data_IF_569151383980
#
_entry.id   IF_569151383980
#
_cell.length_a   1.000
_cell.length_b   1.000
_cell.length_c   1.000
_cell.angle_alpha   90.00
_cell.angle_beta   90.00
_cell.angle_gamma   90.00
#
_symmetry.space_group_name_H-M   'P 1'
#
loop_
_entity.id
_entity.type
_entity.pdbx_description
1 polymer ?
#
# COMPACT_ATOMS: atom_id res chain seq x y z
N UNK A 1 23.01 7.73 6.21
CA UNK A 1 22.30 8.86 6.29
C UNK A 1 20.56 9.14 6.78
N UNK A 2 20.39 7.72 6.06
CA UNK A 2 18.59 7.42 5.98
C UNK A 2 18.51 6.80 7.06
N UNK A 3 19.12 5.73 7.56
CA UNK A 3 19.11 4.79 8.88
C UNK A 3 19.48 6.18 10.35
N UNK A 4 20.05 6.66 9.66
CA UNK A 4 20.49 8.13 11.04
C UNK A 4 19.59 8.99 11.38
N UNK A 5 18.68 9.34 10.17
CA UNK A 5 17.24 9.80 10.74
C UNK A 5 15.95 9.59 11.19
N UNK A 6 15.72 8.14 10.66
CA UNK A 6 15.02 7.18 11.34
C UNK A 6 15.57 6.72 12.50
N UNK A 7 16.81 6.67 13.07
CA UNK A 7 17.04 6.81 14.46
C UNK A 7 17.09 8.38 15.38
N UNK A 8 17.32 9.32 14.69
CA UNK A 8 17.44 10.41 15.04
C UNK A 8 15.86 10.89 15.80
N UNK A 9 14.84 10.56 14.91
CA UNK A 9 13.74 11.01 14.90
C UNK A 9 12.65 10.22 15.29
N UNK A 10 13.38 8.83 15.98
CA UNK A 10 12.57 7.65 15.95
C UNK A 10 11.32 7.45 15.08
N UNK A 11 11.71 7.31 14.02
CA UNK A 11 10.75 6.77 13.20
C UNK A 11 10.44 5.56 13.19
N UNK A 12 9.26 4.65 13.06
CA UNK A 12 8.82 3.40 13.09
C UNK A 12 9.46 2.85 11.46
N UNK A 13 9.32 3.37 10.48
CA UNK A 13 10.29 2.50 9.23
C UNK A 13 10.72 3.78 8.57
N UNK A 14 10.57 3.39 7.02
CA UNK A 14 11.15 3.96 6.01
C UNK A 14 10.03 3.41 4.70
N UNK A 15 9.67 4.89 4.07
CA UNK A 15 8.68 4.45 2.71
C UNK A 15 9.29 5.21 1.86
N UNK A 16 9.11 4.55 0.52
CA UNK A 16 9.56 5.11 -0.83
C UNK A 16 8.70 5.25 -1.70
N UNK A 17 7.78 6.46 -2.49
CA UNK A 17 7.64 7.05 -3.20
C UNK A 17 8.00 6.29 -4.70
N UNK A 18 7.59 5.11 -5.33
CA UNK A 18 8.17 4.26 -6.02
C UNK A 18 7.09 4.81 -7.73
N UNK A 19 7.35 5.83 -8.21
CA UNK A 19 6.36 5.39 -9.72
C UNK A 19 7.43 5.85 -10.85
N UNK A 20 7.65 4.69 -11.45
CA UNK A 20 8.52 4.90 -12.90
C UNK A 20 7.45 5.37 -13.96
N UNK A 21 6.66 4.81 -14.31
CA UNK A 21 5.55 4.74 -15.10
C UNK A 21 5.54 7.00 -14.79
N UNK A 22 5.48 7.42 -13.71
CA UNK A 22 5.64 8.62 -13.50
C UNK A 22 7.11 9.55 -13.64
N UNK A 23 7.91 8.76 -13.50
CA UNK A 23 9.36 9.12 -12.67
C UNK A 23 10.03 9.95 -14.06
N UNK A 24 11.00 10.74 -13.77
CA UNK A 24 11.95 10.87 -15.19
C UNK A 24 12.98 10.14 -14.99
N UNK A 25 12.86 10.48 -16.77
CA UNK A 25 14.27 9.57 -17.70
C UNK A 25 15.33 9.66 -16.84
N UNK A 26 16.26 8.53 -16.24
CA UNK A 26 17.48 8.49 -15.85
C UNK A 26 17.65 8.94 -14.54
N UNK A 27 16.26 8.97 -13.54
CA UNK A 27 16.50 9.06 -12.30
C UNK A 27 16.19 7.27 -11.73
N UNK A 28 16.28 7.22 -10.48
CA UNK A 28 16.42 5.92 -9.95
C UNK A 28 14.90 5.11 -10.12
N UNK A 29 13.79 5.56 -10.44
CA UNK A 29 12.79 5.27 -10.29
C UNK A 29 12.32 4.70 -11.64
N UNK A 30 12.89 4.76 -12.83
CA UNK A 30 12.84 4.15 -14.01
C UNK A 30 14.13 2.72 -14.13
N UNK A 31 14.37 2.40 -13.20
CA UNK A 31 15.94 1.61 -13.27
C UNK A 31 15.43 0.50 -12.16
N UNK A 32 14.79 -0.07 -11.78
CA UNK A 32 14.21 -1.65 -10.78
C UNK A 32 15.65 -2.29 -10.43
N UNK A 33 16.41 -2.29 -11.01
CA UNK A 33 17.86 -3.12 -10.67
C UNK A 33 18.44 -2.16 -9.52
N UNK A 34 18.55 -0.62 -9.83
CA UNK A 34 18.81 0.13 -8.90
C UNK A 34 18.37 0.41 -7.81
N UNK A 35 17.05 0.41 -7.65
CA UNK A 35 15.73 0.53 -6.29
C UNK A 35 16.12 -0.95 -5.73
N UNK A 36 16.30 -2.22 -6.42
CA UNK A 36 16.76 -3.44 -5.70
C UNK A 36 18.04 -3.12 -4.99
N UNK A 37 19.46 -2.92 -5.50
CA UNK A 37 20.08 -1.96 -4.76
C UNK A 37 20.21 -1.27 -3.48
N UNK A 38 18.88 -0.30 -3.92
CA UNK A 38 18.87 0.72 -2.49
C UNK A 38 17.59 -0.42 -1.21
N UNK A 39 17.22 -0.80 -2.01
CA UNK A 39 16.34 -1.41 -0.94
C UNK A 39 17.04 -2.71 -0.02
N UNK A 40 18.09 -3.28 -0.71
CA UNK A 40 18.99 -4.50 -0.44
C UNK A 40 19.32 -3.50 0.74
N UNK A 41 20.33 -2.47 0.49
CA UNK A 41 20.77 -1.61 1.73
C UNK A 41 19.92 -1.18 2.69
N UNK A 42 18.71 -0.75 2.48
CA UNK A 42 17.90 -0.38 3.62
C UNK A 42 17.38 -1.70 4.59
N UNK A 43 17.14 -2.65 3.69
CA UNK A 43 17.04 -4.18 4.71
C UNK A 43 17.94 -4.20 5.38
N UNK A 44 19.34 -3.79 5.99
CA UNK A 44 19.90 -4.02 6.76
C UNK A 44 19.56 -3.31 8.12
N UNK A 45 18.58 -2.34 7.96
CA UNK A 45 18.17 -1.94 9.00
C UNK A 45 16.74 -1.72 9.26
N UNK A 46 15.99 -1.81 8.32
CA UNK A 46 14.39 -1.85 8.18
C UNK A 46 13.95 -2.96 7.57
N UNK A 47 12.09 -3.41 7.77
CA UNK A 47 12.05 -4.50 6.72
C UNK A 47 12.58 -5.97 7.65
N UNK A 48 11.53 -6.93 6.80
CA UNK A 48 11.25 -7.93 7.41
C UNK A 48 12.71 -8.56 7.71
N UNK A 49 13.89 -8.73 6.70
CA UNK A 49 14.92 -9.25 7.17
C UNK A 49 16.12 -8.65 8.04
N UNK A 50 15.93 -7.16 8.38
CA UNK A 50 16.66 -6.54 9.49
C UNK A 50 16.75 -6.93 10.92
N UNK A 51 15.58 -7.53 11.45
CA UNK A 51 15.12 -7.90 12.82
C UNK A 51 15.65 -6.49 13.82
N UNK A 52 14.73 -5.29 13.03
CA UNK A 52 15.11 -4.50 13.97
C UNK A 52 13.73 -3.65 14.56
N UNK A 53 12.25 -4.50 13.90
CA UNK A 53 11.15 -4.14 13.69
C UNK A 53 10.23 -2.99 13.28
N UNK A 54 11.73 -2.28 12.52
CA UNK A 54 11.13 -1.15 11.70
C UNK A 54 11.02 -1.56 10.06
N UNK A 55 9.38 -1.06 9.96
CA UNK A 55 9.09 -1.10 8.87
C UNK A 55 9.86 -0.72 7.66
N UNK A 56 9.97 -1.52 6.51
CA UNK A 56 10.29 -0.83 4.63
C UNK A 56 9.18 -1.12 3.92
N UNK A 57 8.63 -0.26 3.43
CA UNK A 57 7.64 -0.22 2.21
C UNK A 57 7.89 0.53 1.12
N UNK A 58 7.26 -0.03 -0.30
CA UNK A 58 7.11 0.73 -1.03
C UNK A 58 5.60 1.39 -1.34
N UNK A 59 5.49 2.08 -1.63
CA UNK A 59 4.19 3.24 -1.98
C UNK A 59 4.44 3.40 -3.66
N UNK A 60 3.03 3.48 -4.43
CA UNK A 60 2.97 3.53 -5.74
C UNK A 60 3.12 2.70 -6.53
N UNK A 61 4.34 2.08 -7.43
CA UNK A 61 3.65 1.11 -8.65
C UNK A 61 4.61 -0.35 -8.14
N UNK A 62 4.83 -0.64 -6.79
CA UNK A 62 5.74 -1.72 -6.51
C UNK A 62 5.61 -2.89 -7.54
N UNK A 63 4.62 -2.91 -8.28
CA UNK A 63 5.00 -4.04 -9.23
C UNK A 63 5.14 -4.16 -10.23
N UNK A 64 6.38 -3.17 -10.33
CA UNK A 64 7.59 -2.88 -11.65
C UNK A 64 8.82 -3.11 -10.89
N UNK A 65 8.75 -3.55 -9.65
CA UNK A 65 10.37 -4.24 -8.65
C UNK A 65 11.37 -4.85 -8.97
N UNK A 66 12.12 -5.26 -9.35
CA UNK A 66 12.59 -6.55 -9.40
C UNK A 66 12.04 -7.42 -7.94
N UNK A 67 12.00 -8.85 -8.95
CA UNK A 67 11.09 -9.77 -7.84
C UNK A 67 11.74 -9.98 -6.48
N UNK A 68 13.23 -10.15 -6.46
CA UNK A 68 13.55 -10.16 -5.34
C UNK A 68 13.59 -9.04 -4.08
N UNK A 69 13.30 -7.85 -4.79
CA UNK A 69 12.67 -6.88 -3.93
C UNK A 69 11.72 -7.05 -3.04
N UNK A 70 10.75 -8.01 -3.16
CA UNK A 70 9.04 -8.62 -2.31
C UNK A 70 9.85 -8.79 -0.82
N UNK A 71 10.67 -9.77 -0.78
CA UNK A 71 10.78 -10.28 0.18
C UNK A 71 11.47 -9.11 1.09
N UNK A 72 12.25 -7.93 0.94
CA UNK A 72 12.83 -7.34 1.86
C UNK A 72 11.96 -6.21 2.07
N UNK A 73 10.28 -6.45 1.85
CA UNK A 73 9.22 -5.26 1.95
C UNK A 73 8.63 -5.90 3.06
N UNK A 74 7.96 -5.40 3.97
CA UNK A 74 6.93 -5.66 5.02
C UNK A 74 5.12 -4.91 4.06
N UNK A 75 5.00 -3.99 3.60
CA UNK A 75 4.59 -3.44 2.67
C UNK A 75 4.39 -2.81 1.00
N UNK A 76 3.13 -3.56 0.55
CA UNK A 76 3.25 -3.25 -0.93
C UNK A 76 1.81 -2.07 -0.80
N UNK A 77 2.22 -0.36 -1.05
CA UNK A 77 1.33 0.37 -1.12
C UNK A 77 0.87 0.54 -2.12
N UNK A 78 -0.11 0.88 -2.74
CA UNK A 78 -0.63 0.83 -4.19
C UNK A 78 -1.25 1.80 -4.17
N UNK A 79 -1.07 2.54 -5.00
CA UNK A 79 -2.05 3.77 -5.52
C UNK A 79 -2.71 3.68 -5.99
N UNK A 80 -4.30 3.10 -5.87
CA UNK A 80 -5.35 2.52 -6.36
C UNK A 80 -6.39 4.19 -6.64
N UNK A 81 -5.80 5.07 -6.73
CA UNK A 81 -6.87 6.21 -6.82
C UNK A 81 -7.63 5.58 -7.90
N UNK A 82 -8.99 6.40 -7.60
CA UNK A 82 -9.95 6.47 -8.54
C UNK A 82 -10.73 5.10 -9.04
N UNK A 83 -10.32 4.30 -8.15
CA UNK A 83 -10.56 2.20 -8.19
C UNK A 83 -12.52 2.24 -8.24
N UNK A 84 -12.62 2.28 -8.91
CA UNK A 84 -14.57 2.14 -9.25
C UNK A 84 -15.17 1.03 -8.53
N UNK A 85 -14.05 -0.68 -8.35
CA UNK A 85 -14.47 -1.64 -7.79
C UNK A 85 -13.53 -3.24 -7.52
N UNK A 86 -13.88 -3.75 -7.12
CA UNK A 86 -13.12 -5.01 -6.95
C UNK A 86 -12.50 -5.54 -7.87
N UNK A 87 -12.53 -5.29 -9.08
CA UNK A 87 -12.63 -5.47 -10.62
C UNK A 87 -11.24 -5.24 -10.97
N UNK A 88 -11.33 -3.85 -10.83
CA UNK A 88 -10.11 -2.78 -10.91
C UNK A 88 -8.93 -3.34 -9.72
N UNK A 89 -9.42 -3.43 -8.39
CA UNK A 89 -8.22 -4.12 -7.08
C UNK A 89 -7.90 -5.16 -7.77
N UNK A 90 -8.47 -6.87 -8.75
CA UNK A 90 -8.05 -7.97 -8.66
C UNK A 90 -7.15 -7.61 -9.34
N UNK A 91 -7.38 -6.40 -10.56
CA UNK A 91 -6.40 -6.19 -12.11
C UNK A 91 -5.26 -5.87 -10.97
N UNK A 92 -4.80 -5.03 -10.12
CA UNK A 92 -3.75 -4.12 -9.57
C UNK A 92 -2.99 -5.72 -9.15
N UNK A 93 -4.58 -6.09 -8.14
CA UNK A 93 -3.43 -7.40 -7.07
C UNK A 93 -2.79 -8.65 -8.51
N UNK A 94 -3.37 -8.76 -9.33
CA UNK A 94 -2.92 -9.81 -10.10
C UNK A 94 -1.38 -9.46 -10.61
N UNK A 95 -0.91 -8.10 -10.84
CA UNK A 95 0.18 -7.71 -11.17
C UNK A 95 1.53 -7.96 -10.37
N UNK A 96 0.60 -7.73 -8.88
CA UNK A 96 1.37 -8.38 -7.70
C UNK A 96 1.92 -9.50 -7.70
N UNK A 97 0.81 -10.11 -7.65
CA UNK A 97 0.84 -12.26 -7.53
C UNK A 97 1.73 -12.53 -8.67
N UNK A 98 1.62 -11.70 -10.36
CA UNK A 98 2.32 -12.28 -11.30
C UNK A 98 4.02 -11.75 -10.85
N UNK A 99 4.32 -10.66 -10.37
CA UNK A 99 5.64 -9.73 -9.91
C UNK A 99 6.10 -10.85 -8.59
N UNK A 100 5.48 -11.27 -7.28
CA UNK A 100 6.25 -11.79 -6.51
C UNK A 100 5.79 -13.46 -6.20
N UNK A 101 4.83 -13.79 -6.89
CA UNK A 101 3.95 -15.34 -6.74
C UNK A 101 5.09 -16.45 -6.73
N UNK A 102 6.65 -15.90 -6.76
CA UNK A 102 7.43 -17.05 -7.11
C UNK A 102 8.08 -16.92 -5.90
N UNK A 103 8.45 -16.43 -4.88
CA UNK A 103 8.52 -15.86 -3.88
C UNK A 103 7.66 -15.90 -2.41
N UNK A 104 6.49 -15.18 -2.87
CA UNK A 104 5.83 -15.19 -1.58
C UNK A 104 4.53 -15.64 -2.38
N UNK A 105 3.86 -16.62 -1.03
CA UNK A 105 2.30 -16.98 -1.71
C UNK A 105 1.05 -15.72 -1.72
N UNK A 106 0.13 -16.24 -2.53
CA UNK A 106 -0.64 -15.45 -2.84
C UNK A 106 -1.27 -14.69 -1.26
N UNK A 107 -1.44 -15.41 -0.22
CA UNK A 107 -2.04 -14.82 1.52
C UNK A 107 -0.83 -13.91 1.64
N UNK A 108 0.38 -14.33 1.93
CA UNK A 108 1.73 -13.42 2.18
C UNK A 108 1.14 -11.90 1.35
N UNK A 109 1.51 -12.16 -0.05
CA UNK A 109 0.90 -10.60 -0.46
C UNK A 109 0.00 -10.12 0.04
N UNK A 110 -1.10 -10.67 -0.25
CA UNK A 110 -2.49 -9.80 0.17
C UNK A 110 -1.97 -9.31 1.69
N UNK A 111 -2.23 -10.23 2.45
CA UNK A 111 -1.59 -9.79 3.94
C UNK A 111 -0.52 -8.49 3.45
N UNK A 112 0.50 -8.35 2.81
CA UNK A 112 1.36 -7.17 2.41
C UNK A 112 0.56 -5.56 1.61
N UNK A 113 -0.32 -6.09 0.99
CA UNK A 113 -0.85 -5.35 0.49
C UNK A 113 -1.67 -3.97 1.09
N UNK A 114 -1.63 -2.51 0.42
CA UNK A 114 -1.93 -1.66 1.31
C UNK A 114 -2.87 -1.07 0.07
N UNK A 115 -4.16 -0.53 -0.21
CA UNK A 115 -4.53 0.25 -1.23
C UNK A 115 -4.64 1.57 -0.40
N UNK A 116 -3.97 2.83 -1.37
CA UNK A 116 -4.40 4.50 -1.32
C UNK A 116 -5.05 4.84 -2.16
N UNK A 117 -5.93 5.99 -1.58
CA UNK A 117 -6.97 6.35 -2.25
C UNK A 117 -6.04 7.86 -2.14
N UNK A 118 -6.83 9.01 -3.28
CA UNK A 118 -6.21 10.05 -3.53
C UNK A 118 -7.36 11.05 -2.53
N UNK A 119 -6.84 11.48 -1.46
CA UNK A 119 -7.65 12.65 -0.59
C UNK A 119 -7.13 14.36 -0.76
N UNK A 120 -6.12 14.13 -1.47
CA UNK A 120 -5.84 15.66 -1.87
C UNK A 120 -7.53 16.05 -2.81
N UNK A 121 -8.05 15.53 -3.40
CA UNK A 121 -9.26 15.62 -4.44
C UNK A 121 -10.73 15.14 -3.41
N UNK A 122 -10.06 13.93 -2.76
CA UNK A 122 -11.23 13.05 -2.04
C UNK A 122 -11.96 13.31 -0.64
N UNK A 123 -10.98 14.20 -0.56
CA UNK A 123 -11.20 14.58 1.63
C UNK A 123 -12.46 14.92 1.69
N UNK A 124 -13.12 15.40 1.31
CA UNK A 124 -14.84 15.64 1.39
C UNK A 124 -15.89 14.70 1.69
N UNK A 125 -15.78 13.18 0.55
CA UNK A 125 -16.34 12.56 0.30
C UNK A 125 -16.09 10.90 0.21
N UNK A 126 -14.53 10.76 0.51
CA UNK A 126 -14.15 9.59 0.85
C UNK A 126 -13.40 8.87 -0.53
N UNK A 127 -13.83 9.32 -1.78
CA UNK A 127 -13.55 8.72 -2.48
C UNK A 127 -14.67 8.50 -3.92
N UNK A 128 -14.28 8.46 -4.74
CA UNK A 128 -15.22 8.35 -5.80
C UNK A 128 -16.30 6.89 -5.36
N UNK A 129 -17.44 6.83 -6.19
CA UNK A 129 -17.92 5.54 -6.03
C UNK A 129 -17.97 3.98 -6.25
N UNK A 130 -17.54 3.10 -5.22
CA UNK A 130 -17.05 1.84 -5.55
C UNK A 130 -17.78 1.16 -5.51
N UNK A 131 -17.95 -0.28 -5.97
CA UNK A 131 -18.73 -1.59 -6.26
C UNK A 131 -17.96 -2.55 -5.76
N UNK A 132 -17.98 -3.30 -4.66
CA UNK A 132 -17.69 -4.43 -4.27
C UNK A 132 -18.19 -5.24 -4.65
N UNK A 133 -17.64 -6.60 -5.03
CA UNK A 133 -18.25 -7.70 -5.78
C UNK A 133 -19.05 -8.41 -5.34
N UNK A 134 -19.93 -8.31 -4.22
CA UNK A 134 -21.21 -8.20 -3.34
C UNK A 134 -22.50 -7.73 -3.82
N UNK A 135 -21.88 -6.58 -4.77
CA UNK A 135 -22.52 -5.88 -5.11
C UNK A 135 -22.87 -4.25 -4.37
N UNK A 136 -22.45 -4.31 -2.85
CA UNK A 136 -22.60 -2.96 -1.91
C UNK A 136 -21.49 -1.75 -2.51
N UNK A 137 -22.61 -0.57 -3.02
CA UNK A 137 -22.10 0.33 -3.60
C UNK A 137 -21.69 1.58 -2.75
N UNK A 138 -20.09 2.19 -2.43
CA UNK A 138 -19.67 2.96 -0.94
C UNK A 138 -19.25 3.51 -1.81
N UNK A 139 -18.36 4.63 -1.27
CA UNK A 139 -17.48 5.09 -1.56
C UNK A 139 -15.85 4.96 -1.19
N UNK A 140 -14.92 4.83 -2.45
CA UNK A 140 -13.54 3.86 -2.59
C UNK A 140 -12.56 3.57 -1.85
N UNK A 141 -12.35 4.85 -0.46
CA UNK A 141 -11.63 4.19 0.20
C UNK A 141 -12.42 2.92 1.39
N UNK A 142 -13.62 3.17 1.70
CA UNK A 142 -14.35 2.49 2.20
C UNK A 142 -14.76 0.86 1.02
N UNK A 143 -15.19 0.85 0.35
CA UNK A 143 -14.55 -0.32 -0.47
C UNK A 143 -13.54 -1.06 -0.56
N UNK A 144 -12.41 -0.57 -0.77
CA UNK A 144 -11.02 -1.18 -0.48
C UNK A 144 -11.07 -1.68 0.80
N UNK A 145 -11.23 -1.14 2.06
CA UNK A 145 -11.36 -1.45 3.54
C UNK A 145 -12.14 -2.80 3.57
N UNK A 146 -13.10 -3.24 2.38
CA UNK A 146 -13.90 -4.60 2.19
C UNK A 146 -13.64 -5.62 1.25
N UNK A 147 -12.44 -5.09 0.54
CA UNK A 147 -11.59 -5.91 -0.23
C UNK A 147 -11.21 -7.29 0.21
N UNK A 148 -11.45 -8.36 -0.74
CA UNK A 148 -10.89 -9.86 -0.71
C UNK A 148 -10.76 -10.62 -1.44
N UNK A 149 -9.93 -11.62 -1.31
CA UNK A 149 -9.83 -12.72 -2.51
C UNK A 149 -10.81 -13.93 -2.28
N UNK A 150 -11.55 -14.22 -3.40
CA UNK A 150 -11.79 -15.68 -3.13
C UNK A 150 -11.18 -16.74 -3.27
N UNK A 151 -11.15 -18.08 -2.00
CA UNK A 151 -10.32 -18.88 -1.48
C UNK A 151 -8.97 -18.37 -0.90
N UNK A 152 -9.03 -17.11 -0.74
CA UNK A 152 -7.61 -17.05 0.13
C UNK A 152 -8.10 -16.61 1.49
N UNK A 153 -7.72 -17.33 2.61
CA UNK A 153 -7.98 -17.24 3.60
C UNK A 153 -7.00 -15.62 4.17
N UNK A 154 -7.04 -14.58 3.89
CA UNK A 154 -6.22 -13.79 4.32
C UNK A 154 -6.96 -12.77 4.04
N UNK A 155 -6.38 -11.51 4.61
CA UNK A 155 -7.05 -9.99 4.65
C UNK A 155 -5.88 -9.00 4.30
N UNK A 156 -6.32 -7.94 2.87
CA UNK A 156 -5.41 -6.86 2.94
C UNK A 156 -4.57 -6.24 4.17
N UNK A 157 -2.97 -6.00 3.98
CA UNK A 157 -2.40 -5.31 5.01
C UNK A 157 -3.38 -4.00 5.36
N UNK A 158 -3.92 -3.17 4.60
CA UNK A 158 -4.68 -2.21 5.43
C UNK A 158 -5.08 -1.19 4.50
N UNK A 159 -5.68 0.29 4.24
CA UNK A 159 -5.66 1.07 3.35
C UNK A 159 -5.45 2.42 3.92
N UNK A 160 -5.47 3.54 2.90
CA UNK A 160 -4.25 4.58 3.25
C UNK A 160 -5.02 5.75 2.15
N UNK A 161 -4.68 6.77 2.55
CA UNK A 161 -5.13 7.97 1.88
C UNK A 161 -4.02 8.50 1.67
N UNK A 162 -3.17 9.28 0.52
CA UNK A 162 -2.43 10.02 0.13
C UNK A 162 -3.02 11.96 0.53
N UNK A 163 -2.54 12.59 1.49
CA UNK A 163 -2.89 13.32 2.20
C UNK A 163 -3.77 13.61 3.12
N UNK A 164 -4.01 12.36 3.79
CA UNK A 164 -5.19 12.34 4.77
C UNK A 164 -5.38 13.48 5.75
N UNK A 165 -4.33 13.97 5.93
CA UNK A 165 -4.32 15.29 6.90
C UNK A 165 -5.16 16.44 6.21
N UNK A 166 -5.33 16.49 4.81
CA UNK A 166 -6.51 17.55 4.62
C UNK A 166 -8.25 16.82 5.27
N UNK A 167 -8.38 16.21 5.35
CA UNK A 167 -9.55 15.74 6.10
C UNK A 167 -9.83 16.11 7.17
N UNK A 168 -9.02 16.60 8.15
CA UNK A 168 -8.90 17.10 9.43
C UNK A 168 -9.71 18.54 9.48
N UNK A 169 -9.85 19.61 8.58
CA UNK A 169 -10.47 20.92 8.92
C UNK A 169 -12.04 20.80 8.27
N UNK A 170 -12.33 19.41 7.28
CA UNK A 170 -13.13 19.09 6.63
C UNK A 170 -14.61 18.41 7.14
N UNK A 171 -13.85 17.08 7.99
CA UNK A 171 -14.45 16.56 8.17
C UNK A 171 -14.46 15.49 9.50
N UNK A 172 -13.00 16.39 10.26
CA UNK A 172 -12.62 15.24 11.07
C UNK A 172 -12.06 13.91 11.11
N UNK A 173 -11.79 13.60 9.87
CA UNK A 173 -11.09 12.43 9.46
C UNK A 173 -12.41 11.43 9.63
N UNK A 174 -13.49 11.80 9.42
CA UNK A 174 -14.57 11.07 8.98
C UNK A 174 -14.07 9.30 8.56
N UNK A 175 -14.12 9.71 7.36
CA UNK A 175 -13.76 8.39 6.49
C UNK A 175 -12.57 7.54 7.30
N UNK A 176 -11.18 8.43 7.70
CA UNK A 176 -10.06 7.21 8.03
C UNK A 176 -10.74 6.48 9.34
N UNK A 177 -11.78 7.22 10.38
CA UNK A 177 -12.19 6.73 11.56
C UNK A 177 -13.44 5.52 11.04
N UNK A 178 -14.68 5.61 9.68
CA UNK A 178 -15.20 4.47 9.27
C UNK A 178 -13.98 3.62 8.92
N UNK A 179 -13.19 3.33 8.10
CA UNK A 179 -12.37 2.43 7.53
C UNK A 179 -11.46 1.74 9.00
N UNK A 180 -11.16 2.34 10.05
CA UNK A 180 -10.62 1.44 10.88
C UNK A 180 -11.62 1.02 11.49
N UNK A 181 -12.93 0.73 11.76
CA UNK A 181 -14.04 -0.01 12.26
C UNK A 181 -14.47 -0.94 11.22
N UNK A 182 -14.32 -0.45 10.17
CA UNK A 182 -14.24 -1.68 9.06
C UNK A 182 -13.05 -2.92 9.37
N UNK A 183 -12.25 -2.33 9.08
CA UNK A 183 -10.38 -3.26 9.05
C UNK A 183 -10.84 -3.79 10.84
N UNK A 184 -10.75 -3.05 11.99
CA UNK A 184 -10.65 -3.62 13.20
C UNK A 184 -12.33 -3.42 13.81
N UNK A 185 -13.32 -5.00 13.40
CA UNK A 185 -14.05 -4.85 13.81
C UNK A 185 -14.08 -5.14 15.34
N UNK A 186 -14.94 -4.34 16.40
CA UNK A 186 -14.92 -5.01 17.72
C UNK A 186 -15.01 -6.25 17.77
N UNK A 187 -14.05 -6.81 18.56
CA UNK A 187 -14.18 -8.26 18.96
C UNK A 187 -15.76 -9.00 20.10
N UNK A 188 -17.12 -9.31 19.86
CA UNK A 188 -17.37 -9.54 20.96
C UNK A 188 -17.93 -10.59 21.68
#
# INVERSE_FOLDING_TARGET
VIADSVNKYDYDGFDIDYEPNWGYSGNISSHPERMHILLDELSKNFGPKSGTGRILMVDGEPQTLNTESGGLLDYYVIQAYYSPGDTDLDTRFNKLLAKFGSIEDEATILRKTVWCEDFERHKSDGGPQFTTRDGVTTYSLKGMSMYYRPGVDARIGGVGAYRFNLCRPVNDYFFMREVIQVMNPAQH
#
